data_IF_255220475716
#
_entry.id   IF_255220475716
#
_cell.length_a   1.000
_cell.length_b   1.000
_cell.length_c   1.000
_cell.angle_alpha   90.00
_cell.angle_beta   90.00
_cell.angle_gamma   90.00
#
_symmetry.space_group_name_H-M   'P 1'
#
loop_
_entity.id
_entity.type
_entity.pdbx_description
1 polymer ?
#
# COMPACT_ATOMS: atom_id res chain seq x y z
N UNK A 1 -12.79 24.45 -4.12
CA UNK A 1 -13.16 23.08 -3.76
C UNK A 1 -11.81 22.31 -3.53
N UNK A 2 -11.49 22.08 -1.86
CA UNK A 2 -10.15 21.63 -2.03
C UNK A 2 -10.13 20.08 -2.26
N UNK A 3 -9.71 19.86 -3.31
CA UNK A 3 -9.66 18.40 -3.84
C UNK A 3 -9.32 17.30 -2.87
N UNK A 4 -9.65 16.45 -2.23
CA UNK A 4 -9.19 15.25 -1.17
C UNK A 4 -8.68 14.52 -1.63
N UNK A 5 -7.14 14.69 -1.57
CA UNK A 5 -5.89 14.35 -1.58
C UNK A 5 -6.01 12.88 -1.25
N UNK A 6 -6.00 11.82 -1.84
CA UNK A 6 -6.20 10.29 -1.49
C UNK A 6 -4.46 9.69 -0.90
N UNK A 7 -4.02 8.88 -0.57
CA UNK A 7 -3.02 8.33 -0.81
C UNK A 7 -2.47 7.75 -2.02
N UNK A 8 -0.93 7.46 -2.08
CA UNK A 8 -0.54 6.71 -3.48
C UNK A 8 -1.04 7.06 -4.76
N UNK A 9 -1.58 8.32 -4.72
CA UNK A 9 -1.97 8.84 -6.01
C UNK A 9 -0.44 10.02 -6.70
N UNK A 10 0.40 9.92 -5.70
CA UNK A 10 1.17 11.12 -6.52
C UNK A 10 2.35 10.14 -7.44
N UNK A 11 2.70 11.05 -8.00
CA UNK A 11 3.50 10.22 -8.96
C UNK A 11 3.80 10.29 -10.01
N UNK A 12 2.07 10.83 -11.00
CA UNK A 12 0.93 10.69 -12.33
C UNK A 12 1.08 9.40 -12.97
N UNK A 13 1.42 8.20 -12.63
CA UNK A 13 1.43 6.85 -11.99
C UNK A 13 0.47 6.40 -11.30
N UNK A 14 -0.48 5.79 -11.82
CA UNK A 14 -1.50 4.25 -10.59
C UNK A 14 -1.69 3.08 -11.26
N UNK A 15 -1.54 2.01 -10.67
CA UNK A 15 -2.17 0.89 -11.15
C UNK A 15 -2.81 0.10 -10.32
N UNK A 16 -4.16 0.19 -10.84
CA UNK A 16 -5.40 -0.05 -10.09
C UNK A 16 -5.94 -1.42 -10.48
N UNK A 17 -5.12 -2.32 -10.83
CA UNK A 17 -5.15 -3.50 -11.56
C UNK A 17 -5.24 -4.46 -10.82
N UNK A 18 -5.97 -4.91 -9.61
CA UNK A 18 -5.83 -5.61 -8.77
C UNK A 18 -7.59 -6.82 -8.42
N UNK A 19 -7.04 -8.12 -8.64
CA UNK A 19 -8.02 -9.07 -8.44
C UNK A 19 -8.12 -9.62 -7.02
N UNK A 20 -9.33 -9.88 -6.75
CA UNK A 20 -9.54 -10.49 -5.21
C UNK A 20 -9.86 -11.71 -5.24
N UNK A 21 -9.63 -12.39 -4.27
CA UNK A 21 -9.91 -13.88 -4.20
C UNK A 21 -10.21 -14.20 -2.79
N UNK A 22 -11.54 -15.03 -1.83
CA UNK A 22 -11.54 -15.68 -0.64
C UNK A 22 -12.26 -14.96 0.05
N UNK A 23 -12.39 -14.97 1.53
CA UNK A 23 -13.05 -14.28 2.25
C UNK A 23 -13.90 -13.06 1.86
N UNK A 24 -15.06 -12.70 0.87
CA UNK A 24 -15.48 -11.18 0.49
C UNK A 24 -15.94 -10.68 2.10
N UNK A 25 -15.52 -10.78 3.17
CA UNK A 25 -15.89 -9.55 4.42
C UNK A 25 -15.20 -9.50 4.82
N UNK A 26 -14.06 -9.45 4.02
CA UNK A 26 -12.62 -9.11 4.75
C UNK A 26 -11.50 -8.04 3.37
N UNK A 27 -12.92 -8.25 2.25
CA UNK A 27 -12.05 -7.49 0.78
C UNK A 27 -11.72 -6.04 1.23
N UNK A 28 -11.15 -5.21 0.89
CA UNK A 28 -11.20 -3.98 0.63
C UNK A 28 -11.92 -3.41 -0.46
N UNK A 29 -12.43 -2.11 -0.56
CA UNK A 29 -13.40 -1.51 -1.45
C UNK A 29 -12.51 -1.44 -2.27
N UNK A 30 -11.11 -0.67 -2.41
CA UNK A 30 -10.55 -0.69 -3.79
C UNK A 30 -9.07 -0.51 -3.41
N UNK A 31 -8.27 -0.61 -3.96
CA UNK A 31 -6.69 -1.71 -3.94
C UNK A 31 -6.08 -0.73 -5.41
N UNK A 32 -4.76 -0.35 -4.98
CA UNK A 32 -3.85 0.80 -6.00
C UNK A 32 -2.60 0.74 -5.20
N UNK A 33 -2.35 0.70 -6.42
CA UNK A 33 -0.15 1.61 -5.97
C UNK A 33 -0.58 2.33 -7.11
N UNK A 34 1.03 3.21 -6.37
CA UNK A 34 1.97 4.12 -7.10
C UNK A 34 3.50 3.77 -7.66
N UNK A 35 3.54 2.29 -7.42
CA UNK A 35 4.91 2.09 -7.82
C UNK A 35 5.70 1.99 -6.58
N UNK A 36 5.36 2.71 -5.29
CA UNK A 36 6.29 3.04 -4.14
C UNK A 36 5.82 2.78 -3.14
N UNK A 37 4.11 2.28 -2.87
CA UNK A 37 3.44 2.20 -1.71
C UNK A 37 1.79 1.58 -2.46
N UNK A 38 1.70 0.66 -1.46
CA UNK A 38 0.03 0.20 -1.91
C UNK A 38 -0.87 0.20 -0.94
N UNK A 39 -1.91 0.71 -1.61
CA UNK A 39 -3.35 2.02 -0.82
C UNK A 39 -4.15 0.62 -0.81
N UNK A 40 -5.04 0.24 0.28
CA UNK A 40 -5.92 -0.49 0.38
C UNK A 40 -7.22 0.79 1.19
N UNK A 41 -8.55 1.25 0.55
CA UNK A 41 -9.40 1.48 0.94
C UNK A 41 -10.63 0.72 1.68
N UNK A 42 -10.70 1.42 3.15
CA UNK A 42 -11.73 0.26 3.75
C UNK A 42 -13.14 0.81 4.11
N UNK A 43 -14.21 0.18 4.31
CA UNK A 43 -15.16 0.73 4.52
C UNK A 43 -15.49 1.32 6.09
N UNK A 44 -16.01 2.14 6.67
CA UNK A 44 -15.71 2.85 7.87
C UNK A 44 -16.18 1.27 9.39
N UNK A 45 -17.05 0.37 9.17
CA UNK A 45 -17.39 -0.42 9.89
C UNK A 45 -16.94 -1.53 9.59
N UNK A 46 -15.50 -2.16 9.10
CA UNK A 46 -15.08 -3.41 8.74
C UNK A 46 -14.05 -3.13 9.35
N UNK A 47 -13.33 -4.38 9.65
CA UNK A 47 -12.32 -4.94 10.75
C UNK A 47 -10.69 -4.85 9.98
N UNK A 48 -9.75 -4.65 10.19
CA UNK A 48 -8.99 -4.26 9.24
C UNK A 48 -8.09 -5.62 9.02
N UNK A 49 -8.05 -6.33 7.93
CA UNK A 49 -6.93 -7.26 8.46
C UNK A 49 -5.54 -7.14 8.42
N UNK A 50 -4.57 -8.09 8.74
CA UNK A 50 -2.97 -8.09 8.37
C UNK A 50 -3.12 -8.26 6.98
N UNK A 51 -2.25 -7.29 6.77
CA UNK A 51 -1.49 -7.53 5.41
C UNK A 51 -0.08 -8.88 5.35
N UNK A 52 -0.35 -9.46 4.74
CA UNK A 52 1.42 -10.00 4.09
C UNK A 52 1.45 -9.87 2.56
N UNK A 53 2.54 -10.07 2.41
CA UNK A 53 3.60 -10.57 0.81
C UNK A 53 3.95 -11.71 0.67
N UNK A 54 3.77 -12.51 -0.46
CA UNK A 54 3.64 -13.62 -0.50
C UNK A 54 4.92 -13.76 -1.70
N UNK A 55 6.13 -14.40 -1.31
CA UNK A 55 6.73 -14.72 -2.35
C UNK A 55 6.71 -15.98 -2.96
N UNK A 56 7.43 -15.96 -4.01
CA UNK A 56 7.54 -16.75 -5.39
C UNK A 56 7.18 -18.46 -4.86
N UNK A 57 7.24 -18.87 -3.48
CA UNK A 57 7.95 -20.14 -2.95
C UNK A 57 6.22 -20.40 -1.91
N UNK A 58 5.61 -19.14 -1.71
CA UNK A 58 4.48 -19.22 -1.07
C UNK A 58 4.80 -18.77 0.07
N UNK A 59 5.35 -18.36 0.56
CA UNK A 59 5.75 -17.53 2.35
C UNK A 59 5.07 -16.54 2.52
N UNK A 60 4.66 -16.34 3.63
CA UNK A 60 3.91 -14.89 3.81
C UNK A 60 5.46 -14.01 4.68
N UNK A 61 5.12 -12.88 4.46
CA UNK A 61 5.91 -12.09 5.02
C UNK A 61 5.53 -10.58 5.53
N UNK A 62 5.08 -10.47 6.58
CA UNK A 62 4.58 -9.19 7.37
C UNK A 62 4.98 -8.18 6.19
N UNK A 63 3.71 -6.72 6.14
CA UNK A 63 4.05 -5.71 5.51
C UNK A 63 3.39 -4.63 6.19
N UNK A 64 4.70 -3.92 6.53
CA UNK A 64 4.30 -2.51 7.40
C UNK A 64 3.25 -1.90 6.69
N UNK A 65 2.46 -1.10 7.24
CA UNK A 65 2.04 0.37 6.52
C UNK A 65 1.28 1.22 7.87
N UNK A 66 0.68 2.21 7.49
CA UNK A 66 0.05 3.13 8.36
C UNK A 66 -1.48 3.38 7.98
N UNK A 67 -2.37 3.88 9.20
CA UNK A 67 -3.69 4.39 8.63
C UNK A 67 -3.63 6.17 8.05
N UNK A 68 -3.92 6.23 6.86
CA UNK A 68 -4.78 7.59 6.61
C UNK A 68 -6.41 7.20 6.44
N UNK A 69 -7.08 8.04 7.23
CA UNK A 69 -8.27 8.13 7.45
C UNK A 69 -8.72 6.69 7.07
N UNK A 70 -9.54 6.38 5.85
CA UNK A 70 -10.32 5.17 5.77
C UNK A 70 -9.12 4.34 4.66
N UNK A 71 -8.09 4.82 4.54
CA UNK A 71 -7.05 3.88 3.41
C UNK A 71 -5.77 3.72 4.37
N UNK A 72 -5.41 2.51 4.45
CA UNK A 72 -4.54 1.66 4.72
C UNK A 72 -3.53 2.26 3.98
N UNK A 73 -2.14 2.41 3.92
CA UNK A 73 -0.76 2.46 3.32
C UNK A 73 0.09 1.98 3.51
N UNK A 74 0.55 0.68 2.67
CA UNK A 74 1.04 -0.26 2.74
C UNK A 74 3.11 0.12 2.75
N UNK A 75 3.96 -0.10 2.64
CA UNK A 75 4.99 0.26 2.42
C UNK A 75 5.56 -0.63 1.63
N UNK A 76 4.75 -1.33 0.71
CA UNK A 76 5.59 -2.56 -0.50
C UNK A 76 4.85 -1.93 -1.05
N UNK A 77 5.35 -2.87 -2.54
CA UNK A 77 4.44 -3.40 -3.78
C UNK A 77 4.57 -4.64 -4.11
N UNK A 78 3.91 -5.31 -4.14
CA UNK A 78 3.81 -6.91 -4.36
C UNK A 78 2.85 -7.63 -5.73
N UNK A 79 3.16 -8.63 -6.43
CA UNK A 79 1.85 -9.30 -7.27
C UNK A 79 1.43 -10.24 -6.77
N UNK A 80 1.68 -10.83 -5.32
CA UNK A 80 0.43 -11.84 -4.73
C UNK A 80 0.84 -11.21 -3.59
N UNK A 81 -0.82 -10.55 -2.52
CA UNK A 81 -0.56 -10.17 -1.41
C UNK A 81 -1.57 -11.13 -0.64
N UNK A 82 -1.90 -10.97 0.64
CA UNK A 82 -3.01 -11.98 1.29
C UNK A 82 -2.92 -11.08 2.37
N UNK A 83 -4.66 -10.99 3.06
CA UNK A 83 -5.18 -10.45 3.65
C UNK A 83 -5.62 -11.67 5.36
N UNK A 84 -5.10 -11.92 6.20
CA UNK A 84 -5.33 -12.55 7.10
C UNK A 84 -6.30 -11.82 8.40
N UNK A 85 -7.39 -12.33 8.89
CA UNK A 85 -8.56 -11.67 9.97
C UNK A 85 -9.10 -13.47 10.80
N UNK A 86 -8.19 -13.65 11.87
CA UNK A 86 -8.55 -14.53 12.32
C UNK A 86 -8.62 -15.63 11.45
N UNK A 87 -9.89 -17.03 11.19
CA UNK A 87 -9.84 -17.51 10.33
C UNK A 87 -10.00 -17.51 8.84
N UNK A 88 -10.56 -16.17 8.30
CA UNK A 88 -10.71 -15.45 7.03
C UNK A 88 -9.48 -15.14 6.73
N UNK A 89 -9.41 -15.52 5.12
CA UNK A 89 -8.32 -15.31 4.02
C UNK A 89 -8.74 -15.00 2.96
N UNK A 90 -8.14 -13.70 2.47
CA UNK A 90 -8.45 -13.25 1.15
C UNK A 90 -7.06 -13.39 0.37
N UNK A 91 -7.07 -13.24 -0.65
CA UNK A 91 -5.81 -13.26 -1.75
C UNK A 91 -5.62 -12.00 -2.68
N UNK A 92 -5.03 -11.25 -2.90
CA UNK A 92 -5.36 -9.46 -3.93
C UNK A 92 -3.82 -10.32 -4.69
N UNK A 93 -4.28 -10.03 -6.08
CA UNK A 93 -3.60 -10.53 -6.79
C UNK A 93 -3.24 -9.19 -8.20
N UNK A 94 -2.26 -8.35 -8.24
CA UNK A 94 -2.05 -7.76 -9.86
C UNK A 94 -1.00 -8.21 -10.88
N UNK A 95 -1.24 -8.09 -12.24
CA UNK A 95 -0.41 -8.66 -13.05
C UNK A 95 0.53 -7.33 -13.45
N UNK A 96 0.48 -6.34 -13.08
CA UNK A 96 1.13 -5.40 -13.24
C UNK A 96 1.39 -4.51 -12.13
N UNK A 97 2.74 -3.76 -11.96
CA UNK A 97 3.20 -2.93 -11.32
C UNK A 97 3.70 -1.92 -12.14
N UNK A 98 3.70 -0.97 -11.04
CA UNK A 98 3.87 0.76 -11.48
C UNK A 98 5.33 0.75 -11.28
N UNK A 99 6.38 0.65 -12.45
CA UNK A 99 7.73 0.30 -12.31
C UNK A 99 8.33 2.40 -11.80
N UNK A 100 8.72 2.78 -10.73
CA UNK A 100 8.71 3.92 -10.14
C UNK A 100 10.18 3.96 -10.22
N UNK A 101 10.64 4.84 -10.51
CA UNK A 101 12.37 5.36 -10.55
C UNK A 101 12.59 5.91 -9.27
N UNK A 102 13.77 5.66 -9.32
CA UNK A 102 14.67 6.25 -7.59
C UNK A 102 14.01 7.62 -7.12
N UNK A 103 13.34 7.43 -6.06
CA UNK A 103 12.86 8.33 -5.26
C UNK A 103 14.27 9.24 -4.82
N UNK A 104 14.47 10.37 -5.71
CA UNK A 104 15.67 11.45 -5.18
C UNK A 104 15.34 12.42 -3.97
N UNK A 105 14.09 12.63 -4.03
CA UNK A 105 13.75 13.84 -3.03
C UNK A 105 13.62 13.21 -1.50
N UNK A 106 13.79 11.30 -1.41
CA UNK A 106 13.77 10.64 0.09
C UNK A 106 12.51 10.93 0.83
N UNK A 107 11.34 11.47 -0.07
CA UNK A 107 10.08 11.61 1.12
C UNK A 107 9.52 11.20 -0.18
N UNK A 108 8.13 10.60 0.38
CA UNK A 108 6.82 10.55 -0.07
C UNK A 108 5.15 11.83 -0.01
N UNK A 109 6.27 12.72 1.06
CA UNK A 109 5.03 13.61 1.01
C UNK A 109 5.24 15.30 0.19
N UNK A 110 6.01 15.07 -0.94
CA UNK A 110 6.41 16.20 -1.65
C UNK A 110 7.53 16.87 -1.84
N UNK A 111 8.32 17.09 -0.62
CA UNK A 111 9.14 17.67 0.23
C UNK A 111 10.68 16.66 -0.49
N UNK A 112 11.91 17.57 -0.18
CA UNK A 112 12.95 16.84 -0.26
C UNK A 112 13.77 16.79 1.57
N UNK A 113 13.98 15.47 1.08
CA UNK A 113 14.81 15.37 2.75
C UNK A 113 16.64 16.35 2.64
N UNK A 114 16.68 16.72 3.40
CA UNK A 114 17.98 17.73 3.67
C UNK A 114 18.67 16.95 4.60
N UNK A 115 19.95 16.88 4.66
CA UNK A 115 20.92 16.30 5.50
C UNK A 115 21.30 17.92 6.43
N UNK A 116 21.31 17.98 7.65
CA UNK A 116 21.60 19.06 8.14
C UNK A 116 23.24 18.72 9.02
N UNK A 117 24.17 18.86 8.62
CA UNK A 117 25.08 18.14 9.42
C UNK A 117 25.40 19.54 10.55
N UNK A 118 25.18 19.03 11.28
CA UNK A 118 25.39 20.37 12.70
C UNK A 118 26.25 19.34 13.71
N UNK A 119 27.42 20.03 13.31
CA UNK A 119 28.63 19.71 14.44
C UNK A 119 28.80 20.61 15.24
N UNK A 120 28.23 20.44 16.64
CA UNK A 120 28.44 21.28 17.67
C UNK A 120 29.31 21.34 18.05
N UNK A 121 30.24 22.15 18.47
CA UNK A 121 31.69 22.23 18.63
C UNK A 121 31.58 22.33 20.46
#
# INVERSE_FOLDING_TARGET
MTEKSFPCTDGGIINGHYQLKGDKSIFPYQVWDNGEFTCMRWTNKQEIPVLYRVDADGNEHLVNGDRNKNTMVYYDVAENLRLRLGDQVADIRTSSIVNRPWNKKGTSNGKTRVEKFSYEK
#
